data_IF_471080064913
#
_entry.id   IF_471080064913
#
_cell.length_a   1.000
_cell.length_b   1.000
_cell.length_c   1.000
_cell.angle_alpha   90.00
_cell.angle_beta   90.00
_cell.angle_gamma   90.00
#
_symmetry.space_group_name_H-M   'P 1'
#
loop_
_entity.id
_entity.type
_entity.pdbx_description
1 polymer ?
#
# COMPACT_ATOMS: atom_id res chain seq x y z
N UNK A 1 -17.74 2.90 -7.84
CA UNK A 1 -17.43 3.53 -7.03
C UNK A 1 -16.55 2.43 -6.13
N UNK A 2 -17.56 1.81 -5.31
CA UNK A 2 -16.63 0.65 -4.19
C UNK A 2 -16.23 -0.49 -5.23
N UNK A 3 -16.10 -0.45 -6.31
CA UNK A 3 -15.28 -1.41 -7.26
C UNK A 3 -13.60 -1.00 -7.35
N UNK A 4 -14.05 0.45 -7.28
CA UNK A 4 -12.23 1.01 -7.85
C UNK A 4 -12.09 0.69 -6.65
N UNK A 5 -12.02 0.98 -5.32
CA UNK A 5 -12.10 0.84 -4.15
C UNK A 5 -11.34 -0.59 -3.54
N UNK A 6 -11.95 -1.78 -3.76
CA UNK A 6 -12.25 -2.82 -3.99
C UNK A 6 -10.31 -2.79 -5.13
N UNK A 7 -10.71 -2.46 -6.31
CA UNK A 7 -9.19 -2.55 -6.76
C UNK A 7 -8.42 -2.30 -6.03
N UNK A 8 -8.22 -1.24 -5.24
CA UNK A 8 -7.34 -0.32 -5.19
C UNK A 8 -6.62 -1.16 -3.62
N UNK A 9 -7.62 -1.88 -2.82
CA UNK A 9 -7.36 -3.11 -1.86
C UNK A 9 -6.84 -4.21 -2.58
N UNK A 10 -7.23 -4.59 -3.38
CA UNK A 10 -6.85 -6.06 -4.40
C UNK A 10 -5.38 -5.71 -4.82
N UNK A 11 -5.22 -4.49 -5.66
CA UNK A 11 -3.78 -4.09 -6.20
C UNK A 11 -2.69 -4.17 -5.23
N UNK A 12 -2.80 -3.39 -3.63
CA UNK A 12 -2.52 -3.23 -2.40
C UNK A 12 -2.33 -4.88 -2.30
N UNK A 13 -3.03 -4.94 -1.50
CA UNK A 13 -2.57 -6.35 -0.92
C UNK A 13 -1.82 -7.56 -1.80
N UNK A 14 -1.84 -7.56 -3.30
CA UNK A 14 -0.88 -8.64 -4.29
C UNK A 14 0.74 -7.90 -4.24
N UNK A 15 0.31 -6.51 -4.12
CA UNK A 15 1.40 -5.76 -4.35
C UNK A 15 2.56 -5.68 -3.07
N UNK A 16 1.80 -6.37 -1.21
CA UNK A 16 2.54 -6.23 -0.15
C UNK A 16 2.75 -7.18 -0.05
N UNK A 17 1.99 -8.97 -0.40
CA UNK A 17 2.83 -9.98 -0.74
C UNK A 17 4.30 -10.13 -1.20
N UNK A 18 5.01 -9.62 -2.37
CA UNK A 18 5.91 -9.27 -2.99
C UNK A 18 7.01 -9.22 -1.54
N UNK A 19 6.75 -8.54 -0.62
CA UNK A 19 7.67 -8.21 0.29
C UNK A 19 8.32 -9.15 0.83
N UNK A 20 7.78 -10.83 0.84
CA UNK A 20 7.95 -11.57 0.94
C UNK A 20 9.13 -12.04 0.50
N UNK A 21 9.02 -11.98 -1.37
CA UNK A 21 10.41 -12.02 -1.55
C UNK A 21 11.36 -10.94 -1.14
N UNK A 22 11.44 -10.24 -0.62
CA UNK A 22 12.38 -9.24 -0.80
C UNK A 22 12.77 -9.59 0.83
N UNK A 23 12.08 -10.15 1.82
CA UNK A 23 12.80 -10.92 3.14
C UNK A 23 13.45 -11.65 2.76
N UNK A 24 13.11 -12.51 2.31
CA UNK A 24 13.73 -13.44 1.78
C UNK A 24 15.10 -13.69 1.07
N UNK A 25 15.01 -12.58 0.03
CA UNK A 25 16.27 -12.44 -0.66
C UNK A 25 17.41 -11.58 0.78
N UNK A 26 17.16 -10.25 1.13
CA UNK A 26 17.54 -9.98 2.38
C UNK A 26 18.30 -10.77 3.24
N UNK A 27 17.40 -11.02 3.99
CA UNK A 27 17.40 -12.34 5.21
C UNK A 27 18.59 -13.18 4.60
N UNK A 28 18.38 -13.85 3.51
CA UNK A 28 19.63 -15.25 2.61
C UNK A 28 18.73 -15.98 3.22
N UNK A 29 17.28 -16.31 3.34
CA UNK A 29 16.60 -17.43 3.84
C UNK A 29 15.52 -17.95 2.52
N UNK A 30 14.90 -19.16 2.86
CA UNK A 30 14.00 -19.54 1.72
C UNK A 30 12.93 -18.98 2.01
N UNK A 31 11.84 -19.21 0.96
CA UNK A 31 10.80 -18.42 0.99
C UNK A 31 9.81 -18.92 2.02
N UNK A 32 9.29 -20.22 2.47
CA UNK A 32 9.11 -20.61 3.83
C UNK A 32 8.95 -19.75 4.98
N UNK A 33 10.31 -19.83 5.35
CA UNK A 33 11.05 -18.96 6.31
C UNK A 33 10.84 -17.27 6.06
N UNK A 34 10.58 -16.94 5.42
CA UNK A 34 10.35 -15.23 5.24
C UNK A 34 8.73 -15.32 5.45
N UNK A 35 7.76 -16.36 4.50
CA UNK A 35 6.18 -16.17 5.16
C UNK A 35 5.88 -15.88 6.20
N UNK A 36 6.95 -16.94 7.23
CA UNK A 36 6.83 -16.90 8.77
C UNK A 36 6.75 -15.34 9.16
N UNK A 37 7.88 -14.97 8.76
CA UNK A 37 8.32 -13.60 9.20
C UNK A 37 6.94 -12.77 8.74
N UNK A 38 7.06 -12.30 7.23
CA UNK A 38 5.26 -11.82 7.08
C UNK A 38 4.31 -12.22 7.74
N UNK A 39 3.92 -12.90 7.73
CA UNK A 39 2.90 -13.29 9.01
C UNK A 39 2.95 -13.09 10.63
N UNK A 40 4.11 -12.96 10.74
CA UNK A 40 4.36 -12.05 12.35
C UNK A 40 4.56 -11.10 12.27
N UNK A 41 4.80 -10.18 10.96
CA UNK A 41 4.45 -8.36 11.37
C UNK A 41 2.95 -8.05 10.94
N UNK A 42 2.40 -7.64 12.20
CA UNK A 42 1.16 -7.36 12.38
C UNK A 42 0.51 -6.18 11.48
N UNK A 43 1.77 -5.67 10.91
CA UNK A 43 0.87 -4.59 10.09
C UNK A 43 2.08 -3.81 8.78
N UNK A 44 1.28 -3.41 7.69
CA UNK A 44 1.90 -3.07 6.49
C UNK A 44 3.23 -2.55 6.39
N UNK A 45 2.98 -1.59 7.70
CA UNK A 45 4.63 -0.47 7.99
C UNK A 45 5.33 -1.43 8.73
N UNK A 46 5.17 -2.30 9.64
CA UNK A 46 6.43 -2.97 10.00
C UNK A 46 6.89 -4.05 8.86
N UNK A 47 6.38 -4.68 8.06
CA UNK A 47 7.23 -5.47 6.89
C UNK A 47 7.54 -4.44 5.84
N UNK A 48 7.44 -3.33 5.63
CA UNK A 48 8.05 -2.19 4.86
C UNK A 48 9.66 -1.78 5.97
N UNK A 49 9.16 -1.75 6.89
CA UNK A 49 10.55 -0.87 7.92
C UNK A 49 11.49 -2.68 7.88
N UNK A 50 10.80 -3.71 8.17
CA UNK A 50 11.82 -4.34 7.94
C UNK A 50 12.68 -4.57 6.72
N UNK A 51 11.82 -4.65 5.69
CA UNK A 51 12.66 -4.36 4.50
C UNK A 51 13.53 -3.35 3.91
N UNK A 52 13.22 -2.03 4.64
CA UNK A 52 13.65 -1.41 4.83
C UNK A 52 15.52 -1.34 5.10
N UNK A 53 15.04 -1.94 6.87
CA UNK A 53 16.09 -2.02 7.71
C UNK A 53 17.17 -3.23 6.57
N UNK A 54 16.91 -4.14 6.55
CA UNK A 54 17.11 -5.53 5.89
C UNK A 54 18.00 -4.87 4.62
N UNK A 55 17.89 -4.19 4.00
CA UNK A 55 18.23 -2.95 2.80
C UNK A 55 19.25 -2.33 2.91
N UNK A 56 19.52 -2.04 4.10
CA UNK A 56 20.67 -1.21 4.81
C UNK A 56 21.40 -1.80 5.43
N UNK A 57 21.83 -2.94 5.16
CA UNK A 57 22.53 -4.02 5.58
C UNK A 57 23.89 -3.89 5.33
N UNK A 58 25.51 -3.91 5.63
CA UNK A 58 26.16 -3.78 4.79
C UNK A 58 26.28 -4.98 3.78
N UNK A 59 26.03 -5.89 3.96
CA UNK A 59 25.77 -7.34 3.24
C UNK A 59 24.96 -7.01 1.26
N UNK A 60 23.75 -5.53 1.91
CA UNK A 60 23.17 -5.82 0.46
C UNK A 60 24.35 -4.93 -0.65
N UNK A 61 24.31 -5.46 -1.74
CA UNK A 61 24.59 -4.03 -2.90
C UNK A 61 24.15 -3.08 -2.87
N UNK A 62 25.01 -1.53 -3.05
CA UNK A 62 24.58 -0.49 -3.13
C UNK A 62 23.06 -0.22 -4.16
N UNK A 63 23.22 -0.89 -5.26
CA UNK A 63 22.24 -0.88 -6.20
C UNK A 63 20.99 -1.65 -5.67
N UNK A 64 21.57 -2.82 -4.92
CA UNK A 64 19.97 -3.41 -4.74
C UNK A 64 19.35 -2.68 -3.54
N UNK A 65 20.40 -1.96 -3.21
CA UNK A 65 19.76 -1.06 -1.82
C UNK A 65 18.96 0.07 -2.18
N UNK A 66 19.87 0.89 -3.16
CA UNK A 66 19.25 1.61 -3.60
C UNK A 66 17.34 1.63 -4.22
N UNK A 67 17.50 0.27 -5.47
CA UNK A 67 16.20 0.63 -5.66
C UNK A 67 14.72 0.02 -4.49
N UNK A 68 15.30 -1.27 -3.73
CA UNK A 68 14.26 -1.63 -2.73
C UNK A 68 14.01 -0.20 -1.89
N UNK A 69 14.86 0.48 -1.35
CA UNK A 69 14.50 2.06 -0.86
C UNK A 69 13.61 2.78 -1.72
N UNK A 70 13.72 3.20 -2.88
CA UNK A 70 13.18 4.22 -3.66
C UNK A 70 11.69 2.99 -3.72
N UNK A 71 11.79 1.77 -4.16
CA UNK A 71 10.29 1.12 -3.93
C UNK A 71 9.62 0.81 -3.11
N UNK A 72 10.14 0.76 -1.24
CA UNK A 72 9.62 1.14 -0.48
C UNK A 72 9.08 2.44 -0.03
N UNK A 73 9.20 3.20 -0.42
CA UNK A 73 9.21 4.66 -0.05
C UNK A 73 7.84 5.11 -1.03
N UNK A 74 7.98 4.64 -2.16
CA UNK A 74 6.69 4.69 -3.11
C UNK A 74 5.45 3.74 -2.35
N UNK A 75 5.73 2.73 -2.17
CA UNK A 75 4.62 1.60 -1.13
C UNK A 75 3.99 2.58 0.17
N UNK A 76 4.87 3.15 0.75
CA UNK A 76 4.40 3.77 1.97
C UNK A 76 3.85 4.86 1.60
N UNK A 77 3.93 5.50 0.13
CA UNK A 77 3.16 6.41 0.06
C UNK A 77 1.65 5.81 -0.60
N UNK A 78 1.73 5.28 -1.19
CA UNK A 78 0.50 4.76 -1.40
C UNK A 78 -0.23 3.94 -0.13
N UNK A 79 0.13 3.14 0.90
CA UNK A 79 -0.14 3.01 1.67
C UNK A 79 -1.25 4.48 2.44
N UNK A 80 -0.78 5.32 2.64
CA UNK A 80 -1.57 6.56 2.86
C UNK A 80 -2.19 7.06 2.31
N UNK A 81 -2.73 7.06 0.93
CA UNK A 81 -3.77 7.07 -0.46
C UNK A 81 -5.09 6.06 0.40
N UNK A 82 -4.23 4.74 0.33
CA UNK A 82 -5.53 3.65 0.24
C UNK A 82 -6.09 3.44 2.01
N UNK A 83 -5.18 4.02 2.56
CA UNK A 83 -5.61 4.13 4.18
C UNK A 83 -6.81 5.45 4.14
N UNK A 84 -6.11 6.46 3.66
CA UNK A 84 -7.58 8.25 3.31
C UNK A 84 -8.87 7.30 2.87
N UNK A 85 -8.99 6.77 1.86
CA UNK A 85 -10.27 5.91 1.09
C UNK A 85 -10.77 4.65 1.79
N UNK A 86 -10.02 4.03 2.84
CA UNK A 86 -10.84 2.75 3.30
C UNK A 86 -11.46 3.52 4.90
N UNK A 87 -10.82 4.80 4.86
CA UNK A 87 -11.22 5.10 6.42
C UNK A 87 -12.20 6.10 6.19
N UNK A 88 -12.98 6.40 5.01
CA UNK A 88 -14.37 7.04 5.06
C UNK A 88 -15.68 6.42 4.74
N UNK A 89 -16.83 6.74 5.59
CA UNK A 89 -18.32 6.86 5.28
C UNK A 89 -18.32 7.21 3.66
N UNK A 90 -19.12 6.29 3.12
CA UNK A 90 -19.53 6.46 1.73
C UNK A 90 -21.06 6.85 1.69
N UNK A 91 -21.74 8.01 1.60
CA UNK A 91 -23.59 7.59 1.82
C UNK A 91 -23.70 8.26 0.08
N UNK A 92 -24.74 7.65 -0.38
CA UNK A 92 -25.49 7.68 -1.80
C UNK A 92 -26.76 8.10 -1.56
N UNK A 93 -26.88 9.44 -1.91
CA UNK A 93 -27.79 10.31 -2.21
C UNK A 93 -28.79 9.83 -3.27
N UNK A 94 -29.68 9.14 -3.00
CA UNK A 94 -30.74 8.46 -4.48
C UNK A 94 -31.60 9.90 -4.95
N UNK A 95 -31.78 11.03 -4.37
CA UNK A 95 -32.82 11.96 -4.29
C UNK A 95 -31.67 13.34 -5.65
N UNK A 96 -30.71 13.29 -5.40
CA UNK A 96 -30.04 14.26 -6.43
C UNK A 96 -29.30 13.25 -6.98
N UNK A 97 -29.70 13.06 -8.46
CA UNK A 97 -29.84 12.77 -9.67
C UNK A 97 -28.18 12.61 -10.04
N UNK A 98 -27.24 13.10 -9.86
CA UNK A 98 -25.96 12.53 -9.95
C UNK A 98 -25.54 11.86 -8.26
N UNK A 99 -25.58 10.46 -8.00
CA UNK A 99 -24.93 9.72 -7.20
C UNK A 99 -24.07 10.24 -6.69
N UNK A 100 -23.94 11.21 -5.58
CA UNK A 100 -23.17 12.29 -4.85
C UNK A 100 -22.59 11.25 -3.60
N UNK A 101 -21.60 10.63 -3.68
CA UNK A 101 -20.79 9.99 -2.55
C UNK A 101 -19.88 11.12 -1.82
N UNK A 102 -20.52 11.07 -0.61
CA UNK A 102 -19.89 11.84 0.18
C UNK A 102 -19.33 11.01 1.33
N UNK A 103 -17.88 11.44 1.78
CA UNK A 103 -16.59 11.40 2.62
C UNK A 103 -16.85 11.28 3.35
N UNK A 104 -17.11 10.93 4.57
CA UNK A 104 -17.21 11.69 5.77
C UNK A 104 -15.94 10.88 7.10
N UNK A 105 -15.23 11.69 7.52
CA UNK A 105 -14.26 11.10 8.48
C UNK A 105 -14.71 11.41 9.98
N UNK A 106 -14.86 10.56 10.91
CA UNK A 106 -14.72 10.67 12.39
C UNK A 106 -13.64 11.33 12.82
N UNK A 107 -13.60 11.63 13.53
CA UNK A 107 -12.66 12.16 14.67
C UNK A 107 -13.20 12.20 15.90
N UNK A 108 -12.95 11.63 17.10
CA UNK A 108 -12.81 10.78 18.43
C UNK A 108 -11.91 11.79 18.70
N UNK A 109 -12.21 13.36 19.81
CA UNK A 109 -11.60 13.87 20.21
C UNK A 109 -11.78 13.28 21.55
N UNK A 110 -10.91 13.81 22.85
CA UNK A 110 -10.75 13.73 24.11
C UNK A 110 -12.32 13.81 24.62
N UNK A 111 -13.01 14.68 24.33
CA UNK A 111 -14.70 15.05 25.10
C UNK A 111 -15.55 15.19 23.93
N UNK A 112 -15.13 15.26 22.24
CA UNK A 112 -16.42 15.39 21.77
C UNK A 112 -15.80 14.65 20.34
N UNK A 113 -17.11 14.03 19.46
CA UNK A 113 -17.33 13.72 18.16
C UNK A 113 -17.39 14.30 16.98
N UNK A 114 -16.43 14.67 15.99
CA UNK A 114 -16.75 15.79 15.43
C UNK A 114 -16.63 14.89 13.95
N UNK A 115 -17.51 15.01 13.39
CA UNK A 115 -18.39 14.80 11.71
C UNK A 115 -16.62 15.85 11.06
N UNK A 116 -16.21 15.01 10.67
CA UNK A 116 -14.75 15.68 9.57
C UNK A 116 -15.26 16.46 8.10
N UNK A 117 -14.45 16.93 7.47
CA UNK A 117 -15.48 17.90 5.88
C UNK A 117 -15.85 16.47 5.25
N UNK A 118 -17.09 17.16 4.71
CA UNK A 118 -17.22 16.42 3.87
C UNK A 118 -16.93 16.66 2.37
N UNK A 119 -16.16 15.48 2.15
CA UNK A 119 -15.34 15.98 0.45
C UNK A 119 -16.38 15.26 -0.25
N UNK A 120 -16.81 16.19 -1.32
CA UNK A 120 -17.32 15.26 -2.55
C UNK A 120 -16.76 14.73 -3.15
N UNK A 121 -17.15 13.42 -3.41
CA UNK A 121 -16.10 12.76 -4.40
C UNK A 121 -16.30 12.78 -6.19
N UNK A 122 -15.61 13.77 -6.47
CA UNK A 122 -15.51 14.34 -8.01
C UNK A 122 -14.58 13.24 -9.02
N UNK A 123 -14.84 13.98 -9.83
CA UNK A 123 -13.77 13.16 -11.24
C UNK A 123 -12.51 13.25 -10.90
N UNK A 124 -11.97 13.82 -10.23
CA UNK A 124 -10.63 14.53 -9.77
C UNK A 124 -10.43 13.60 -8.73
N UNK A 125 -11.24 12.94 -7.30
CA UNK A 125 -10.47 11.67 -6.29
C UNK A 125 -10.85 10.20 -7.52
N UNK A 126 -11.71 11.02 -8.36
CA UNK A 126 -11.61 9.52 -8.98
C UNK A 126 -10.55 9.02 -9.54
N UNK A 127 -10.01 10.02 -10.70
CA UNK A 127 -8.62 10.15 -11.30
C UNK A 127 -7.67 9.54 -10.21
N UNK A 128 -7.80 10.22 -8.90
CA UNK A 128 -6.53 9.90 -7.87
C UNK A 128 -6.82 8.25 -7.83
N UNK A 129 -7.67 7.61 -7.71
CA UNK A 129 -7.83 6.38 -7.60
C UNK A 129 -7.35 5.72 -8.58
N UNK A 130 -7.75 5.61 -9.88
CA UNK A 130 -6.87 5.02 -10.64
C UNK A 130 -5.60 5.63 -11.01
N UNK A 131 -4.85 6.35 -10.57
CA UNK A 131 -3.64 6.89 -10.70
C UNK A 131 -2.80 5.97 -9.38
N UNK A 132 -3.16 6.04 -8.27
CA UNK A 132 -2.97 4.81 -7.37
C UNK A 132 -2.92 3.55 -7.65
N UNK A 133 -4.40 2.85 -8.38
CA UNK A 133 -3.67 1.70 -8.59
C UNK A 133 -2.77 1.27 -9.91
N UNK A 134 -2.50 2.26 -10.86
CA UNK A 134 -1.49 2.37 -11.57
C UNK A 134 -0.13 2.27 -10.84
N UNK A 135 0.37 3.11 -9.95
CA UNK A 135 1.25 3.27 -9.61
C UNK A 135 1.47 2.00 -8.45
N UNK A 136 0.85 1.32 -8.13
CA UNK A 136 0.65 0.05 -7.53
C UNK A 136 1.38 -0.70 -8.49
N UNK A 137 0.50 -1.33 -9.49
CA UNK A 137 0.78 -2.14 -10.56
C UNK A 137 2.47 -1.74 -10.91
N UNK A 138 2.51 -0.18 -11.28
CA UNK A 138 4.14 -0.40 -11.44
C UNK A 138 5.18 -0.82 -10.26
N UNK A 139 4.77 -0.76 -9.43
CA UNK A 139 5.28 -0.75 -7.94
C UNK A 139 5.98 -2.56 -8.10
N UNK A 140 4.80 -3.14 -7.79
CA UNK A 140 4.61 -4.67 -8.00
C UNK A 140 5.42 -4.99 -9.05
N UNK A 141 5.54 -4.61 -10.60
CA UNK A 141 6.10 -4.91 -11.60
C UNK A 141 7.73 -4.84 -11.39
N UNK A 142 8.23 -3.36 -10.72
CA UNK A 142 9.45 -3.19 -9.97
C UNK A 142 10.01 -4.42 -8.78
N UNK A 143 9.00 -4.56 -8.21
CA UNK A 143 9.45 -6.09 -7.41
C UNK A 143 9.40 -6.98 -8.09
N UNK A 144 8.95 -7.79 -8.82
CA UNK A 144 9.35 -8.67 -9.36
C UNK A 144 10.70 -8.42 -10.17
N UNK A 145 10.59 -7.57 -10.92
CA UNK A 145 12.54 -7.09 -11.87
C UNK A 145 12.89 -6.84 -10.68
N UNK A 146 13.00 -6.36 -9.53
CA UNK A 146 14.21 -6.41 -8.22
C UNK A 146 14.21 -8.23 -8.35
N UNK A 147 13.24 -9.09 -7.73
CA UNK A 147 13.53 -10.30 -7.54
C UNK A 147 14.02 -11.41 -9.17
N UNK A 148 13.99 -10.48 -9.87
CA UNK A 148 14.64 -11.51 -11.07
C UNK A 148 16.22 -11.17 -11.17
N UNK A 149 16.39 -9.84 -11.27
CA UNK A 149 17.62 -9.03 -11.18
C UNK A 149 19.07 -9.68 -9.82
N UNK A 150 17.72 -9.25 -8.67
CA UNK A 150 18.97 -9.89 -7.67
C UNK A 150 19.15 -11.75 -7.38
N UNK A 151 18.12 -12.40 -8.03
CA UNK A 151 18.03 -13.85 -7.59
C UNK A 151 17.68 -14.33 -6.59
N UNK A 152 16.35 -13.41 -5.70
CA UNK A 152 16.07 -13.70 -4.47
C UNK A 152 15.04 -14.98 -4.68
N UNK A 153 14.34 -15.46 -3.80
CA UNK A 153 13.85 -16.68 -3.94
C UNK A 153 12.00 -16.44 -3.98
N UNK A 154 11.27 -16.75 -5.00
CA UNK A 154 10.36 -16.69 -5.62
C UNK A 154 8.87 -18.00 -5.10
#
# INVERSE_FOLDING_TARGET
MLLLIGQLNYTWTNTESLLIHMIAGLSQSDKETAIVIFLTLNTPRARIDLVERLAKMQKTPSGCRAEILDTTRRLSEEAKLRNKYNHCIYSFDPDSGRGLTQSMRIFEGRDDIKYGKIEELDEQEIARIRESIRSLIKINQTFWSITEKYGFPK
#
